data_IF_425349542212
#
_entry.id   IF_425349542212
#
_cell.length_a   1.000
_cell.length_b   1.000
_cell.length_c   1.000
_cell.angle_alpha   90.00
_cell.angle_beta   90.00
_cell.angle_gamma   90.00
#
_symmetry.space_group_name_H-M   'P 1'
#
loop_
_entity.id
_entity.type
_entity.pdbx_description
1 polymer ?
#
# COMPACT_ATOMS: atom_id res chain seq x y z
N UNK A 1 50.75 1.37 28.42
CA UNK A 1 51.45 0.45 29.92
C UNK A 1 50.73 -0.21 30.73
N UNK A 2 51.12 -1.39 30.67
CA UNK A 2 49.99 -2.68 31.24
C UNK A 2 50.13 -2.41 32.74
N UNK A 3 49.32 -2.29 33.62
CA UNK A 3 49.07 -2.28 34.98
C UNK A 3 48.10 -4.16 34.44
N UNK A 4 49.22 -5.03 35.49
CA UNK A 4 48.52 -6.41 35.74
C UNK A 4 49.66 -6.87 36.20
N UNK A 5 49.37 -7.92 36.82
CA UNK A 5 50.48 -8.91 37.62
C UNK A 5 50.97 -9.85 37.11
N UNK A 6 52.44 -10.04 37.08
CA UNK A 6 53.24 -11.05 35.68
C UNK A 6 52.63 -12.57 35.98
N UNK A 7 51.71 -13.26 37.02
CA UNK A 7 51.34 -14.36 37.07
C UNK A 7 50.05 -14.85 36.54
N UNK A 8 49.47 -14.53 36.23
CA UNK A 8 48.12 -15.04 35.59
C UNK A 8 48.26 -15.41 34.05
N UNK A 9 48.51 -16.93 34.26
CA UNK A 9 48.81 -17.33 33.34
C UNK A 9 49.06 -17.40 31.60
N UNK A 10 49.35 -17.08 31.00
CA UNK A 10 48.93 -16.94 29.43
C UNK A 10 47.40 -17.36 28.99
N UNK A 11 46.94 -16.44 29.05
CA UNK A 11 45.11 -16.80 28.80
C UNK A 11 45.66 -16.23 27.12
N UNK A 12 45.26 -17.12 26.48
CA UNK A 12 45.29 -16.57 24.77
C UNK A 12 44.00 -15.62 25.10
N UNK A 13 44.49 -14.48 24.88
CA UNK A 13 43.18 -13.49 24.84
C UNK A 13 42.90 -13.88 23.13
N UNK A 14 41.44 -14.67 23.38
CA UNK A 14 40.50 -14.70 22.75
C UNK A 14 39.89 -13.29 22.59
N UNK A 15 39.70 -12.27 21.66
CA UNK A 15 39.53 -10.95 21.33
C UNK A 15 38.01 -11.73 21.50
N UNK A 16 37.49 -11.75 22.51
CA UNK A 16 36.36 -11.48 23.71
C UNK A 16 35.83 -10.71 23.31
N UNK A 17 34.45 -10.29 22.68
CA UNK A 17 34.57 -8.59 22.42
C UNK A 17 33.44 -8.26 23.35
N UNK A 18 32.65 -9.48 23.29
CA UNK A 18 30.98 -9.59 24.12
C UNK A 18 30.77 -11.31 24.94
N UNK A 19 30.29 -10.65 26.40
CA UNK A 19 30.11 -12.23 26.83
C UNK A 19 28.32 -11.95 26.94
N UNK A 20 27.59 -10.86 26.99
CA UNK A 20 26.05 -10.72 26.81
C UNK A 20 25.88 -9.77 25.70
N UNK A 21 24.47 -9.46 25.67
CA UNK A 21 23.71 -8.74 24.02
C UNK A 21 24.49 -7.43 24.84
N UNK A 22 24.06 -7.13 26.37
CA UNK A 22 24.20 -5.51 26.32
C UNK A 22 25.63 -5.33 26.86
N UNK A 23 26.62 -6.17 26.58
CA UNK A 23 28.10 -5.53 25.92
C UNK A 23 28.00 -4.79 24.73
N UNK A 24 27.27 -5.26 23.97
CA UNK A 24 26.83 -4.71 22.25
C UNK A 24 26.23 -3.17 21.93
N UNK A 25 26.44 -2.78 20.77
CA UNK A 25 25.48 -1.59 20.42
C UNK A 25 24.33 -1.92 20.27
N UNK A 26 23.13 -1.67 20.62
CA UNK A 26 21.57 -1.76 20.64
C UNK A 26 21.36 -2.21 18.97
N UNK A 27 22.19 -1.92 18.44
CA UNK A 27 21.96 -2.50 16.76
C UNK A 27 22.58 -4.03 16.74
N UNK A 28 23.08 -4.84 17.94
CA UNK A 28 23.82 -5.96 17.30
C UNK A 28 23.79 -6.83 18.56
N UNK A 29 24.30 -8.04 18.26
CA UNK A 29 23.93 -8.65 19.12
C UNK A 29 25.34 -9.54 19.55
N UNK A 30 25.13 -10.61 21.23
CA UNK A 30 26.24 -11.31 21.37
C UNK A 30 26.32 -12.69 20.74
N UNK A 31 26.64 -12.72 20.00
CA UNK A 31 26.85 -14.27 19.03
C UNK A 31 28.58 -14.87 19.12
N UNK A 32 28.95 -15.80 19.82
CA UNK A 32 30.22 -16.55 19.77
C UNK A 32 31.43 -15.97 20.30
N UNK A 33 31.14 -14.91 21.27
CA UNK A 33 32.01 -13.44 22.19
C UNK A 33 32.27 -12.56 20.86
N UNK A 34 31.25 -12.29 20.00
CA UNK A 34 31.24 -11.21 19.17
C UNK A 34 30.46 -10.65 18.73
N UNK A 35 30.09 -9.00 18.44
CA UNK A 35 28.56 -8.18 18.21
C UNK A 35 28.59 -8.49 17.02
N UNK A 36 27.92 -9.63 16.47
CA UNK A 36 27.23 -9.43 15.22
C UNK A 36 25.95 -9.08 14.85
N UNK A 37 25.62 -9.04 13.34
CA UNK A 37 24.76 -7.94 12.79
C UNK A 37 23.27 -9.09 13.54
N UNK A 38 22.22 -8.89 14.02
CA UNK A 38 21.15 -9.88 14.33
C UNK A 38 20.25 -9.98 12.94
N UNK A 39 20.35 -8.72 11.82
CA UNK A 39 19.65 -8.76 10.83
C UNK A 39 20.09 -10.22 10.05
N UNK A 40 21.46 -10.36 10.43
CA UNK A 40 22.35 -11.32 8.93
C UNK A 40 21.55 -12.48 9.43
N UNK A 41 21.02 -12.94 7.95
CA UNK A 41 20.48 -14.49 7.62
C UNK A 41 18.87 -14.46 8.52
N UNK A 42 18.31 -13.84 9.27
CA UNK A 42 17.08 -13.90 10.00
C UNK A 42 15.85 -13.46 9.02
N UNK A 43 15.67 -11.85 8.44
CA UNK A 43 14.97 -11.49 7.56
C UNK A 43 15.20 -11.94 6.10
N UNK A 44 15.34 -13.43 5.73
CA UNK A 44 15.12 -13.67 4.09
C UNK A 44 14.07 -13.19 3.11
N UNK A 45 13.52 -12.83 3.78
CA UNK A 45 11.83 -12.49 2.72
C UNK A 45 12.38 -11.47 1.71
N UNK A 46 12.11 -11.25 0.67
CA UNK A 46 12.08 -11.13 -0.44
C UNK A 46 11.45 -9.41 0.02
N UNK A 47 11.82 -8.26 -0.19
CA UNK A 47 11.07 -6.95 -0.09
C UNK A 47 10.66 -6.39 1.52
N UNK A 48 11.81 -7.01 2.17
CA UNK A 48 12.07 -6.96 4.00
C UNK A 48 12.93 -5.90 4.34
N UNK A 49 12.74 -5.17 5.40
CA UNK A 49 13.23 -4.35 6.09
C UNK A 49 13.71 -5.09 7.11
N UNK A 50 14.85 -5.40 7.82
CA UNK A 50 15.01 -5.52 9.20
C UNK A 50 15.68 -4.32 9.92
N UNK A 51 15.14 -4.59 11.49
CA UNK A 51 14.88 -3.07 12.53
C UNK A 51 15.64 -3.98 13.59
N UNK A 52 16.62 -3.69 14.07
CA UNK A 52 17.03 -4.37 15.22
C UNK A 52 16.45 -2.92 16.79
N UNK A 53 16.10 -3.60 17.65
CA UNK A 53 15.12 -3.06 18.52
C UNK A 53 15.80 -4.12 20.18
N UNK A 54 16.93 -3.59 21.05
CA UNK A 54 16.98 -4.27 21.72
C UNK A 54 17.71 -5.41 21.66
N UNK A 55 19.01 -5.35 21.00
CA UNK A 55 19.61 -6.51 20.59
C UNK A 55 19.00 -7.66 18.89
N UNK A 56 17.59 -7.36 19.26
CA UNK A 56 16.62 -8.12 18.78
C UNK A 56 16.04 -7.72 17.38
N UNK A 57 16.16 -8.47 16.30
CA UNK A 57 16.11 -8.64 14.58
C UNK A 57 14.55 -8.41 14.82
N UNK A 58 14.14 -7.45 13.77
CA UNK A 58 12.19 -7.24 13.47
C UNK A 58 12.22 -7.14 12.54
N UNK A 59 11.98 -7.80 11.92
CA UNK A 59 11.51 -8.18 10.26
C UNK A 59 10.23 -7.49 10.01
N UNK A 60 10.34 -6.72 8.97
CA UNK A 60 8.94 -5.57 8.55
C UNK A 60 9.10 -5.97 6.78
N UNK A 61 7.61 -5.86 5.97
CA UNK A 61 7.59 -5.55 4.83
C UNK A 61 7.90 -3.87 4.31
N UNK A 62 8.69 -3.86 3.62
CA UNK A 62 9.15 -2.55 2.88
C UNK A 62 7.84 -1.79 2.48
N UNK A 63 7.64 -0.36 2.51
CA UNK A 63 6.35 0.32 1.98
C UNK A 63 5.34 0.00 0.48
N UNK A 64 4.15 -0.56 0.74
CA UNK A 64 3.56 -0.91 -0.03
C UNK A 64 3.94 -2.68 -0.53
N UNK A 65 4.22 -3.10 0.51
CA UNK A 65 4.66 -4.66 0.19
C UNK A 65 4.07 -5.16 1.79
N UNK A 66 3.17 -6.27 1.49
CA UNK A 66 2.38 -7.14 2.49
C UNK A 66 2.75 -8.47 2.30
N UNK A 67 2.56 -9.33 3.53
CA UNK A 67 2.32 -10.78 3.59
C UNK A 67 3.31 -10.97 4.68
N UNK A 68 4.27 -12.36 4.92
CA UNK A 68 4.68 -12.65 6.06
C UNK A 68 6.62 -11.84 5.48
N UNK A 69 7.10 -11.19 6.43
CA UNK A 69 8.37 -10.80 6.47
C UNK A 69 9.66 -11.91 6.44
N UNK A 70 8.96 -13.37 6.94
CA UNK A 70 10.19 -13.84 7.06
C UNK A 70 10.12 -15.05 5.83
N UNK A 71 8.98 -14.83 5.21
CA UNK A 71 8.44 -16.14 3.99
C UNK A 71 8.86 -14.92 2.69
N UNK A 72 7.83 -14.53 2.58
CA UNK A 72 7.77 -13.34 1.48
C UNK A 72 7.25 -12.16 1.47
N UNK A 73 7.53 -10.97 1.16
CA UNK A 73 6.55 -9.64 0.83
C UNK A 73 6.24 -8.96 -0.22
N UNK A 74 5.07 -9.47 -0.80
CA UNK A 74 4.46 -9.43 -2.39
C UNK A 74 3.95 -7.55 -2.58
N UNK A 75 4.05 -7.28 -3.49
CA UNK A 75 3.81 -6.25 -3.82
C UNK A 75 1.98 -5.96 -3.65
N UNK A 76 1.25 -5.81 -2.74
CA UNK A 76 -0.60 -5.48 -3.03
C UNK A 76 -0.92 -4.85 -3.59
N UNK A 77 -0.91 -5.45 -4.81
CA UNK A 77 -2.25 -4.72 -5.58
C UNK A 77 -3.50 -4.49 -5.02
N UNK A 78 -3.36 -3.44 -4.67
CA UNK A 78 -4.93 -3.13 -3.63
C UNK A 78 -6.25 -3.41 -4.83
N UNK A 79 -6.52 -4.35 -4.79
CA UNK A 79 -7.31 -4.83 -5.28
C UNK A 79 -8.51 -4.77 -4.43
N UNK A 80 -9.49 -3.49 -5.16
CA UNK A 80 -10.73 -3.01 -4.02
C UNK A 80 -11.93 -3.87 -4.35
N UNK A 81 -11.84 -4.15 -5.91
CA UNK A 81 -12.96 -5.21 -6.11
C UNK A 81 -13.04 -6.34 -7.05
N UNK A 82 -13.28 -7.36 -6.89
CA UNK A 82 -13.30 -8.70 -8.41
C UNK A 82 -14.63 -8.15 -9.12
N UNK A 83 -15.75 -8.13 -8.79
CA UNK A 83 -17.06 -8.00 -9.16
C UNK A 83 -17.50 -6.18 -8.37
N UNK A 84 -18.80 -6.33 -9.62
CA UNK A 84 -19.22 -4.81 -9.37
C UNK A 84 -19.85 -4.80 -7.83
N UNK A 85 -20.65 -5.96 -7.42
CA UNK A 85 -21.26 -6.19 -6.13
C UNK A 85 -19.94 -5.88 -5.03
N UNK A 86 -18.87 -5.94 -5.04
CA UNK A 86 -18.10 -5.94 -4.34
C UNK A 86 -17.91 -4.26 -3.83
N UNK A 87 -18.34 -3.22 -4.72
CA UNK A 87 -18.36 -1.75 -4.94
C UNK A 87 -19.62 -0.83 -3.94
N UNK A 88 -19.60 -0.19 -3.75
CA UNK A 88 -21.32 0.88 -3.42
C UNK A 88 -21.88 0.39 -5.08
N UNK A 89 -23.26 0.62 -4.41
CA UNK A 89 -24.33 0.37 -5.35
C UNK A 89 -24.55 1.74 -6.41
N UNK A 90 -23.13 2.68 -6.42
CA UNK A 90 -23.41 3.80 -7.37
C UNK A 90 -21.69 3.99 -7.90
N UNK A 91 -21.34 2.75 -8.11
CA UNK A 91 -19.76 2.61 -8.60
C UNK A 91 -19.80 1.58 -9.06
N UNK A 92 -18.83 1.12 -9.83
CA UNK A 92 -18.76 -0.13 -11.30
C UNK A 92 -17.03 -0.68 -11.08
N UNK A 93 -16.72 -1.79 -10.64
CA UNK A 93 -15.75 -2.59 -10.50
C UNK A 93 -14.77 -2.40 -12.18
N UNK A 94 -13.92 -1.73 -12.06
CA UNK A 94 -13.17 -1.29 -13.41
C UNK A 94 -11.56 -1.76 -13.07
N UNK A 95 -10.62 -2.79 -13.31
CA UNK A 95 -9.50 -2.79 -13.33
C UNK A 95 -9.03 -2.99 -12.07
N UNK A 96 -10.31 -3.71 -10.90
CA UNK A 96 -10.17 -3.64 -9.63
C UNK A 96 -10.26 -2.51 -8.70
N UNK A 97 -10.82 -1.82 -9.43
CA UNK A 97 -11.11 -0.33 -8.65
C UNK A 97 -12.09 -0.28 -8.92
N UNK A 98 -13.40 0.50 -7.87
CA UNK A 98 -14.64 0.83 -8.04
C UNK A 98 -14.21 2.55 -8.16
N UNK A 99 -15.06 2.63 -9.63
CA UNK A 99 -14.71 4.00 -9.74
C UNK A 99 -16.18 4.68 -10.26
N UNK A 100 -16.96 5.57 -10.83
CA UNK A 100 -17.76 6.30 -10.82
C UNK A 100 -18.27 6.06 -12.67
N UNK A 101 -19.16 5.04 -12.62
CA UNK A 101 -19.18 4.90 -14.19
C UNK A 101 -19.59 5.75 -14.90
N UNK A 102 -20.38 6.92 -14.26
CA UNK A 102 -21.40 8.43 -15.11
C UNK A 102 -19.61 9.06 -15.70
N UNK A 103 -18.28 9.17 -15.63
CA UNK A 103 -17.43 10.04 -15.45
C UNK A 103 -17.30 9.29 -17.21
N UNK A 104 -17.29 8.43 -17.51
CA UNK A 104 -16.66 8.13 -19.06
C UNK A 104 -18.20 7.69 -20.59
N UNK A 105 -18.80 7.41 -19.22
CA UNK A 105 -19.82 7.21 -20.42
C UNK A 105 -20.84 8.59 -20.87
N UNK A 106 -21.44 9.23 -20.11
CA UNK A 106 -22.47 10.56 -20.14
C UNK A 106 -21.67 11.56 -20.48
N UNK A 107 -21.25 11.95 -22.09
CA UNK A 107 -20.28 12.75 -22.56
C UNK A 107 -21.09 14.06 -23.17
N UNK A 108 -22.40 13.76 -22.64
CA UNK A 108 -23.01 14.82 -24.21
C UNK A 108 -23.02 16.21 -23.31
N UNK A 109 -23.14 17.53 -23.92
CA UNK A 109 -23.39 18.32 -23.49
C UNK A 109 -24.90 18.82 -21.89
N UNK A 110 -24.98 19.39 -21.51
CA UNK A 110 -26.49 19.29 -20.34
C UNK A 110 -27.29 18.13 -20.41
N UNK A 111 -26.19 17.55 -19.81
CA UNK A 111 -26.53 16.30 -19.26
C UNK A 111 -26.70 15.72 -17.73
N UNK A 112 -27.40 14.58 -17.33
CA UNK A 112 -27.31 14.74 -15.61
C UNK A 112 -26.87 12.91 -15.48
N UNK A 113 -26.05 12.44 -14.94
CA UNK A 113 -25.68 11.02 -14.85
C UNK A 113 -26.31 10.53 -13.54
N UNK A 114 -27.18 9.71 -13.43
CA UNK A 114 -27.54 8.84 -12.22
C UNK A 114 -26.90 7.10 -12.22
N UNK A 115 -26.06 6.72 -11.36
CA UNK A 115 -26.19 5.46 -11.35
C UNK A 115 -26.90 4.57 -10.71
N UNK A 116 -27.11 3.43 -11.18
CA UNK A 116 -28.41 2.61 -10.33
C UNK A 116 -27.89 0.89 -10.92
N UNK A 117 -27.89 0.30 -9.43
CA UNK A 117 -27.47 -0.90 -9.76
C UNK A 117 -25.55 -1.11 -10.67
N UNK A 118 -24.78 -0.43 -10.42
CA UNK A 118 -23.42 0.23 -11.09
C UNK A 118 -23.60 0.31 -12.65
N UNK A 119 -25.00 0.71 -12.58
CA UNK A 119 -25.16 1.03 -14.66
C UNK A 119 -25.51 2.49 -14.69
N UNK A 120 -24.77 3.10 -15.41
CA UNK A 120 -25.03 4.47 -15.69
C UNK A 120 -26.09 5.05 -16.16
N UNK A 121 -27.13 5.98 -15.76
CA UNK A 121 -27.94 6.28 -16.81
C UNK A 121 -27.74 7.82 -16.43
N UNK A 122 -27.65 8.08 -18.10
CA UNK A 122 -27.47 9.43 -18.66
C UNK A 122 -28.86 10.10 -19.55
N UNK A 123 -29.19 10.97 -18.38
CA UNK A 123 -30.75 11.82 -18.92
C UNK A 123 -29.92 13.44 -19.13
N UNK A 124 -31.06 13.79 -20.29
CA UNK A 124 -30.92 15.58 -20.22
C UNK A 124 -31.77 16.28 -19.31
N UNK A 125 -30.94 17.67 -18.82
CA UNK A 125 -30.94 18.19 -18.00
C UNK A 125 -32.73 18.97 -17.97
N UNK A 126 -33.26 19.56 -17.20
CA UNK A 126 -34.69 19.85 -17.23
C UNK A 126 -34.05 21.34 -18.35
N UNK A 127 -35.33 21.27 -19.49
CA UNK A 127 -35.27 21.70 -20.33
C UNK A 127 -34.65 21.75 -21.49
N UNK A 128 -33.59 20.72 -21.74
CA UNK A 128 -32.89 20.21 -22.67
C UNK A 128 -33.67 19.11 -23.51
N UNK A 129 -33.11 18.88 -24.66
CA UNK A 129 -33.77 17.50 -25.01
C UNK A 129 -33.13 17.45 -26.31
N UNK A 130 -33.00 15.84 -26.84
CA UNK A 130 -32.24 15.19 -27.47
C UNK A 130 -31.27 13.85 -26.98
N UNK A 131 -29.79 13.51 -27.02
CA UNK A 131 -29.99 12.53 -26.83
C UNK A 131 -28.59 12.84 -25.73
N UNK A 132 -28.87 11.88 -24.53
CA UNK A 132 -27.81 12.46 -23.67
C UNK A 132 -26.26 11.70 -23.53
N UNK A 133 -26.08 10.65 -24.44
CA UNK A 133 -24.89 10.67 -25.03
C UNK A 133 -23.97 11.29 -25.88
N UNK A 134 -24.80 12.09 -26.85
CA UNK A 134 -24.08 13.10 -27.90
C UNK A 134 -24.07 14.54 -27.37
N UNK A 135 -25.55 15.01 -27.79
CA UNK A 135 -25.76 16.34 -26.76
C UNK A 135 -27.22 16.40 -26.52
N UNK A 136 -27.59 17.04 -25.47
CA UNK A 136 -28.54 17.89 -25.44
C UNK A 136 -28.70 19.18 -25.53
N UNK A 137 -30.01 19.82 -26.37
CA UNK A 137 -29.80 21.22 -26.98
C UNK A 137 -31.37 22.04 -26.12
N UNK A 138 -30.93 23.59 -26.02
CA UNK A 138 -31.84 23.89 -24.91
C UNK A 138 -33.12 23.67 -26.48
N UNK A 139 -33.75 23.08 -26.47
CA UNK A 139 -35.49 23.11 -26.79
C UNK A 139 -36.13 24.78 -26.75
N UNK A 140 -35.35 25.72 -27.28
CA UNK A 140 -36.70 26.82 -27.46
C UNK A 140 -37.96 26.75 -27.78
N UNK A 141 -38.82 26.47 -26.89
CA UNK A 141 -40.14 26.33 -27.03
C UNK A 141 -40.25 27.87 -27.75
N UNK A 142 -40.34 27.73 -28.76
CA UNK A 142 -40.98 28.88 -29.73
C UNK A 142 -42.16 28.49 -29.92
N UNK A 143 -43.12 28.57 -28.96
CA UNK A 143 -44.57 28.79 -28.57
C UNK A 143 -44.97 29.38 -30.12
N UNK A 144 -45.54 28.53 -31.35
CA UNK A 144 -46.09 29.26 -32.53
C UNK A 144 -47.19 30.27 -31.68
N UNK A 145 -46.42 31.33 -31.91
CA UNK A 145 -47.55 32.76 -31.18
C UNK A 145 -48.64 32.49 -32.87
N UNK A 146 -49.15 31.23 -32.98
CA UNK A 146 -50.92 31.88 -33.41
C UNK A 146 -51.52 32.78 -32.55
N UNK A 147 -51.66 33.96 -33.27
CA UNK A 147 -52.83 34.80 -33.25
C UNK A 147 -52.12 35.64 -34.12
#
# INVERSE_FOLDING_TARGET
>A
GFFGDPLTACNLQLHTQCLENDDCPSDRTCVKQKCEDPCHNVCSGNNTSCQVRNHIPYCTCKQGFFGDPLTACNLQLHTQCLENDDCPSDKTCVKQKCEDPCHNVCSGNNTSCQVRNHIPYCTCKLGFFGDPLTACNLQLHTQCLEN
#
